data_IF_080113397849
#
_entry.id   IF_080113397849
#
_cell.length_a   1.000
_cell.length_b   1.000
_cell.length_c   1.000
_cell.angle_alpha   90.00
_cell.angle_beta   90.00
_cell.angle_gamma   90.00
#
_symmetry.space_group_name_H-M   'P 1'
#
loop_
_entity.id
_entity.type
_entity.pdbx_description
1 polymer ?
#
# COMPACT_ATOMS: atom_id res chain seq x y z
N UNK A 1 -1.16 0.57 20.74
CA UNK A 1 -1.33 1.38 20.20
C UNK A 1 -0.43 2.31 20.14
N UNK A 2 0.65 2.77 18.76
CA UNK A 2 1.22 3.29 18.78
C UNK A 2 1.08 5.25 19.33
N UNK A 3 2.23 5.61 19.71
CA UNK A 3 2.23 6.94 19.94
C UNK A 3 1.76 7.51 18.62
N UNK A 4 1.28 9.17 18.95
CA UNK A 4 1.44 10.02 18.63
C UNK A 4 2.66 10.24 17.38
N UNK A 5 4.22 10.57 17.92
CA UNK A 5 5.00 10.34 17.78
C UNK A 5 5.91 9.19 16.82
N UNK A 6 5.69 8.34 16.92
CA UNK A 6 5.70 7.13 16.19
C UNK A 6 5.28 7.25 15.21
N UNK A 7 3.48 7.33 14.79
CA UNK A 7 3.18 7.16 13.80
C UNK A 7 3.73 8.17 13.02
N UNK A 8 3.99 9.66 13.46
CA UNK A 8 4.79 11.16 12.74
C UNK A 8 6.36 10.71 12.48
N UNK A 9 6.87 9.97 13.11
CA UNK A 9 8.19 9.52 12.58
C UNK A 9 8.27 8.77 11.35
N UNK A 10 7.23 7.51 11.45
CA UNK A 10 7.29 6.67 10.46
C UNK A 10 6.46 7.39 9.38
N UNK A 11 5.56 8.36 9.05
CA UNK A 11 5.40 9.04 7.85
C UNK A 11 6.25 9.73 7.20
N UNK A 12 7.12 10.60 8.13
CA UNK A 12 7.63 11.22 7.61
C UNK A 12 9.18 10.26 6.90
N UNK A 13 9.62 9.43 7.47
CA UNK A 13 10.71 8.08 7.09
C UNK A 13 9.99 7.80 5.66
N UNK A 14 9.03 7.42 5.43
CA UNK A 14 8.28 6.90 4.29
C UNK A 14 8.08 8.36 3.22
N UNK A 15 7.79 9.21 3.71
CA UNK A 15 7.77 10.28 2.88
C UNK A 15 8.96 10.53 1.96
N UNK A 16 10.44 10.72 3.11
CA UNK A 16 11.75 10.95 2.53
C UNK A 16 11.64 9.47 1.42
N UNK A 17 11.74 8.32 1.80
CA UNK A 17 11.35 7.09 0.67
C UNK A 17 11.46 7.37 -0.24
N UNK A 18 9.44 8.16 -0.57
CA UNK A 18 8.69 8.53 -1.78
C UNK A 18 9.82 9.34 -2.71
N UNK A 19 9.92 10.43 -1.89
CA UNK A 19 10.17 11.39 -2.55
C UNK A 19 11.98 10.84 -3.15
N UNK A 20 12.70 10.01 -2.31
CA UNK A 20 14.46 9.83 -3.59
C UNK A 20 13.56 8.81 -4.40
N UNK A 21 12.52 8.18 -4.46
CA UNK A 21 11.88 7.99 -5.55
C UNK A 21 11.09 8.53 -6.75
N UNK A 22 11.24 9.62 -6.51
CA UNK A 22 10.19 10.89 -7.56
C UNK A 22 9.05 10.51 -7.63
N UNK A 23 8.30 10.04 -6.14
CA UNK A 23 6.84 10.34 -5.43
C UNK A 23 6.81 11.81 -4.80
N UNK A 24 5.55 12.17 -5.25
CA UNK A 24 5.24 13.24 -4.32
C UNK A 24 3.87 12.80 -3.61
N UNK A 25 3.88 13.30 -1.99
CA UNK A 25 2.69 12.46 -1.12
C UNK A 25 2.62 13.82 -0.26
N UNK A 26 0.95 14.05 -0.19
CA UNK A 26 0.76 15.42 0.89
C UNK A 26 -0.05 14.60 1.86
N UNK A 27 0.01 13.12 2.13
CA UNK A 27 -0.44 12.15 3.33
C UNK A 27 -0.09 12.87 4.73
N UNK A 28 -0.62 13.07 5.25
CA UNK A 28 -0.41 13.39 7.05
C UNK A 28 -0.34 12.31 7.74
N UNK A 29 -0.04 12.02 8.97
CA UNK A 29 -0.01 11.20 9.67
C UNK A 29 -1.85 11.34 10.12
N UNK A 30 -2.25 12.14 10.38
CA UNK A 30 -3.44 11.88 10.80
C UNK A 30 -4.39 11.67 9.49
N UNK A 31 -3.92 11.81 8.56
CA UNK A 31 -4.50 11.20 7.40
C UNK A 31 -4.73 9.52 7.63
N UNK A 32 -3.37 9.01 7.99
CA UNK A 32 -2.64 7.71 8.10
C UNK A 32 -3.85 7.03 9.58
N UNK A 33 -3.74 8.08 10.50
CA UNK A 33 -4.76 7.53 11.62
C UNK A 33 -6.20 7.35 11.29
N UNK A 34 -6.63 8.18 10.57
CA UNK A 34 -8.22 8.47 10.65
C UNK A 34 -8.13 6.83 9.48
N UNK A 35 -7.37 6.59 8.20
CA UNK A 35 -7.11 5.26 7.46
C UNK A 35 -7.86 4.15 8.27
N UNK A 36 -7.03 4.26 9.60
CA UNK A 36 -7.02 2.59 9.75
C UNK A 36 -7.85 2.83 11.12
N UNK A 37 -9.01 4.31 10.99
CA UNK A 37 -10.25 4.34 11.46
C UNK A 37 -11.34 3.69 11.02
N UNK A 38 -11.13 3.08 9.34
CA UNK A 38 -12.35 3.28 8.27
C UNK A 38 -12.46 1.85 8.46
N UNK A 39 -14.38 1.25 8.20
CA UNK A 39 -14.62 0.18 8.40
C UNK A 39 -14.32 -0.70 6.95
N UNK A 40 -13.61 -1.76 7.47
CA UNK A 40 -13.20 -2.54 6.09
C UNK A 40 -13.77 -3.92 5.98
N UNK A 41 -13.99 -4.71 4.71
CA UNK A 41 -14.01 -5.88 4.72
C UNK A 41 -13.20 -6.49 4.75
N UNK A 42 -11.83 -6.22 4.69
CA UNK A 42 -10.27 -6.94 5.12
C UNK A 42 -10.60 -7.57 6.44
N UNK A 43 -9.00 -8.10 6.71
CA UNK A 43 -8.37 -8.83 7.73
C UNK A 43 -8.31 -7.67 8.86
N UNK A 44 -9.13 -7.58 9.61
CA UNK A 44 -9.07 -7.02 10.93
C UNK A 44 -8.23 -7.19 11.70
N UNK A 45 -7.02 -8.13 12.02
CA UNK A 45 -6.15 -7.95 12.53
C UNK A 45 -4.82 -7.42 12.09
N UNK A 46 -4.61 -7.09 10.79
CA UNK A 46 -3.47 -6.05 10.09
C UNK A 46 -4.43 -4.54 10.62
N UNK A 47 -3.42 -3.84 11.40
CA UNK A 47 -3.74 -2.55 12.05
C UNK A 47 -2.35 -1.91 11.78
N UNK A 48 -2.71 -0.49 12.35
CA UNK A 48 -1.74 0.58 12.34
C UNK A 48 -0.45 0.08 13.01
N UNK A 49 -0.62 -0.53 14.33
CA UNK A 49 1.00 -1.16 15.21
C UNK A 49 1.19 -2.01 13.99
N UNK A 50 0.74 -2.71 13.42
CA UNK A 50 1.56 -3.83 12.44
C UNK A 50 2.27 -2.95 11.54
N UNK A 51 1.61 -2.15 10.80
CA UNK A 51 2.03 -1.46 9.60
C UNK A 51 3.14 -0.40 9.79
N UNK A 52 3.27 0.35 10.66
CA UNK A 52 4.29 0.83 11.27
C UNK A 52 5.68 -0.06 12.13
N UNK A 53 5.67 -1.34 12.12
CA UNK A 53 6.76 -1.77 11.52
C UNK A 53 7.47 -2.41 10.51
N UNK A 54 6.36 -2.09 9.08
CA UNK A 54 7.57 -2.33 8.18
C UNK A 54 7.56 -0.46 7.41
N UNK A 55 8.76 -0.22 6.87
CA UNK A 55 8.74 1.20 6.76
C UNK A 55 7.54 0.92 5.12
N UNK A 56 8.22 0.26 4.62
CA UNK A 56 7.57 -0.41 3.08
C UNK A 56 6.08 -0.55 2.79
N UNK A 57 5.61 -0.85 4.29
CA UNK A 57 3.86 -1.08 4.24
C UNK A 57 3.42 0.33 4.51
N UNK A 58 4.18 1.11 5.45
CA UNK A 58 3.94 2.82 5.31
C UNK A 58 3.67 3.50 4.61
N UNK A 59 4.71 3.41 3.73
CA UNK A 59 4.96 3.83 2.01
C UNK A 59 3.45 3.30 1.24
N UNK A 60 3.10 2.32 1.30
CA UNK A 60 2.10 1.46 0.27
C UNK A 60 0.55 2.23 1.11
N UNK A 61 0.41 2.71 2.71
CA UNK A 61 -0.60 3.56 3.07
C UNK A 61 -0.88 4.30 2.95
N UNK A 62 0.81 5.70 2.29
CA UNK A 62 0.80 6.70 2.24
C UNK A 62 0.43 6.67 0.71
N UNK A 63 0.61 6.38 -0.38
CA UNK A 63 0.41 6.17 -1.10
C UNK A 63 -0.96 5.61 -2.16
N UNK A 64 -1.37 4.92 -1.15
CA UNK A 64 -3.32 4.69 -1.40
C UNK A 64 -3.77 5.45 -0.83
N UNK A 65 -4.05 6.70 0.07
CA UNK A 65 -4.65 7.05 0.36
C UNK A 65 -4.23 8.94 -0.09
N UNK A 66 -2.81 8.97 -0.66
CA UNK A 66 -3.19 9.99 -1.42
C UNK A 66 -3.85 10.09 -2.67
N UNK A 67 -3.72 8.53 -3.14
CA UNK A 67 -4.99 8.07 -4.83
C UNK A 67 -6.19 8.38 -4.62
N UNK A 68 -6.46 7.67 -2.94
CA UNK A 68 -8.27 7.70 -2.34
C UNK A 68 -8.64 9.62 -2.47
N UNK A 69 -7.61 10.01 -1.99
CA UNK A 69 -7.85 11.63 -1.93
C UNK A 69 -7.50 12.24 -3.39
N UNK A 70 -6.65 11.68 -4.18
CA UNK A 70 -6.97 12.15 -5.43
C UNK A 70 -8.17 12.13 -6.68
N UNK A 71 -8.61 10.88 -6.33
CA UNK A 71 -10.09 10.41 -6.63
C UNK A 71 -11.34 11.21 -6.13
N UNK A 72 -11.23 12.18 -5.38
CA UNK A 72 -11.66 12.84 -4.91
C UNK A 72 -12.67 12.50 -3.61
N UNK A 73 -11.97 11.32 -2.94
CA UNK A 73 -12.78 10.45 -1.91
C UNK A 73 -12.75 11.51 -0.40
N UNK A 74 -13.74 11.57 0.22
CA UNK A 74 -12.93 11.79 1.68
C UNK A 74 -12.73 10.58 2.34
N UNK A 75 -11.88 11.00 3.47
CA UNK A 75 -11.65 9.97 4.60
C UNK A 75 -12.50 9.67 5.96
N UNK A 76 -13.36 9.33 5.65
CA UNK A 76 -14.86 8.92 6.29
C UNK A 76 -14.65 7.67 6.76
N UNK A 77 -15.33 7.14 7.35
CA UNK A 77 -15.05 5.79 8.26
C UNK A 77 -16.15 4.70 7.80
N UNK A 78 -16.87 5.17 6.15
CA UNK A 78 -17.54 4.10 5.77
C UNK A 78 -16.44 4.04 4.21
N UNK A 79 -15.85 5.05 4.24
CA UNK A 79 -14.78 5.36 2.35
C UNK A 79 -14.46 4.13 1.84
N UNK A 80 -14.29 2.81 2.55
CA UNK A 80 -13.70 1.42 2.26
C UNK A 80 -15.07 1.08 1.35
N UNK A 81 -15.31 0.39 2.34
CA UNK A 81 -16.99 -0.13 2.40
C UNK A 81 -17.68 -0.09 1.24
N UNK A 82 -18.08 1.50 0.74
CA UNK A 82 -18.43 1.89 -0.24
C UNK A 82 -17.95 2.37 -1.32
N UNK A 83 -16.56 1.91 -1.32
CA UNK A 83 -15.60 2.29 -3.09
C UNK A 83 -14.56 1.18 -3.16
N UNK A 84 -14.88 0.20 -2.72
CA UNK A 84 -14.16 -1.19 -2.97
C UNK A 84 -13.29 -1.35 -4.34
N UNK A 85 -14.16 -1.20 -5.51
CA UNK A 85 -13.63 -0.61 -6.94
C UNK A 85 -12.19 -0.14 -6.65
N UNK A 86 -13.06 1.49 -6.14
CA UNK A 86 -11.69 2.31 -6.84
C UNK A 86 -10.59 2.58 -5.46
N UNK A 87 -11.14 1.59 -4.48
CA UNK A 87 -10.01 1.58 -2.65
C UNK A 87 -8.79 0.05 -3.86
N UNK A 88 -9.37 -0.93 -4.90
CA UNK A 88 -8.36 -1.52 -4.85
C UNK A 88 -7.83 -0.62 -6.26
N UNK A 89 -8.52 -0.11 -7.04
CA UNK A 89 -6.98 0.98 -8.29
C UNK A 89 -6.48 1.47 -6.76
N UNK A 90 -6.60 2.01 -6.06
CA UNK A 90 -5.65 2.69 -5.30
C UNK A 90 -4.46 2.02 -4.62
N UNK A 91 -4.56 0.64 -4.12
CA UNK A 91 -4.46 -0.52 -3.87
C UNK A 91 -3.02 -1.04 -4.56
N UNK A 92 -3.70 -1.39 -5.90
CA UNK A 92 -2.72 -1.61 -6.86
C UNK A 92 -1.56 -0.28 -6.75
N UNK A 93 -1.77 1.04 -7.09
CA UNK A 93 -0.88 1.85 -7.58
C UNK A 93 -0.09 1.59 -6.30
N UNK A 94 -0.53 1.73 -5.28
CA UNK A 94 0.36 1.48 -3.76
C UNK A 94 0.99 0.39 -3.68
N UNK A 95 0.67 -0.46 -4.22
CA UNK A 95 1.44 -2.18 -4.24
C UNK A 95 2.62 -2.02 -5.54
N UNK A 96 2.49 -0.96 -6.92
CA UNK A 96 3.01 -0.67 -7.68
C UNK A 96 4.35 0.01 -6.98
N UNK A 97 4.31 1.25 -6.21
CA UNK A 97 5.25 1.96 -5.88
C UNK A 97 5.87 1.29 -4.66
N UNK A 98 5.26 0.87 -3.87
CA UNK A 98 5.69 0.01 -3.12
C UNK A 98 6.70 -0.82 -3.63
N UNK A 99 6.74 -1.91 -4.36
CA UNK A 99 7.58 -2.83 -5.01
C UNK A 99 8.69 -2.25 -5.80
N UNK A 100 8.79 -1.29 -6.50
CA UNK A 100 9.27 -0.23 -7.30
C UNK A 100 10.28 0.20 -6.41
N UNK A 101 10.07 0.35 -5.21
CA UNK A 101 11.03 1.10 -4.28
C UNK A 101 11.88 -0.13 -3.49
N UNK A 102 11.00 -1.66 -2.78
CA UNK A 102 11.77 -2.21 -2.73
C UNK A 102 12.63 -3.26 -3.45
N UNK A 103 12.81 -3.06 -4.71
CA UNK A 103 13.30 -3.75 -5.68
C UNK A 103 14.36 -2.80 -5.59
N UNK A 104 14.37 -1.39 -5.77
CA UNK A 104 15.28 -0.16 -5.49
C UNK A 104 16.19 -0.08 -4.32
N UNK A 105 15.89 -1.01 -2.85
CA UNK A 105 16.39 -1.00 -1.75
C UNK A 105 16.95 -2.52 -2.04
N UNK A 106 16.69 -3.33 -2.64
CA UNK A 106 16.87 -4.53 -2.92
C UNK A 106 16.49 -5.65 -1.60
N UNK A 107 15.09 -5.27 -1.35
CA UNK A 107 14.84 -5.60 0.09
C UNK A 107 14.02 -7.08 -0.70
N UNK A 108 14.85 -7.95 -0.80
CA UNK A 108 13.90 -9.60 -1.50
C UNK A 108 13.09 -10.13 -0.38
N UNK A 109 13.29 -9.94 0.96
CA UNK A 109 12.74 -10.44 1.48
C UNK A 109 11.12 -9.91 1.20
N UNK A 110 10.77 -8.31 1.38
CA UNK A 110 9.60 -7.75 1.50
C UNK A 110 9.33 -8.11 -0.15
N UNK A 111 9.81 -7.93 -0.90
CA UNK A 111 9.66 -8.20 -2.54
C UNK A 111 9.04 -9.78 -2.73
N UNK A 112 9.18 -10.92 -1.70
CA UNK A 112 8.89 -12.19 -1.95
C UNK A 112 7.91 -11.99 -1.05
N UNK A 113 6.99 -11.53 -0.36
CA UNK A 113 6.10 -11.77 0.35
C UNK A 113 5.13 -11.05 0.01
N UNK A 114 5.27 -10.00 -0.75
CA UNK A 114 4.33 -8.69 -1.51
C UNK A 114 3.83 -9.77 -2.75
N UNK A 115 4.59 -10.68 -3.40
CA UNK A 115 4.66 -11.48 -4.68
C UNK A 115 3.22 -12.97 -4.23
N UNK A 116 3.83 -13.26 -3.21
CA UNK A 116 2.70 -14.20 -2.26
C UNK A 116 1.52 -13.69 -2.08
N UNK A 117 1.04 -12.07 -1.05
CA UNK A 117 -0.04 -11.52 -1.49
C UNK A 117 -0.78 -11.26 -2.68
N UNK A 118 0.23 -10.66 -3.44
CA UNK A 118 -1.16 -10.57 -4.93
C UNK A 118 -0.92 -11.95 -5.28
N UNK A 119 -0.80 -12.94 -5.16
CA UNK A 119 -1.17 -14.11 -5.78
C UNK A 119 -3.15 -14.31 -5.28
N UNK A 120 -2.66 -13.92 -4.30
CA UNK A 120 -3.97 -14.24 -3.17
C UNK A 120 -5.00 -13.44 -4.07
N UNK A 121 -4.71 -12.02 -3.97
CA UNK A 121 -5.70 -11.09 -4.76
C UNK A 121 -5.73 -11.19 -6.12
N UNK A 122 -5.39 -12.12 -6.94
CA UNK A 122 -5.16 -12.02 -8.37
C UNK A 122 -6.84 -13.19 -7.87
N UNK A 123 -6.70 -13.87 -7.22
CA UNK A 123 -7.72 -15.18 -6.66
C UNK A 123 -9.42 -14.59 -5.96
N UNK A 124 -8.89 -13.42 -5.86
CA UNK A 124 -9.56 -12.46 -4.82
C UNK A 124 -11.14 -12.42 -5.24
N UNK A 125 -12.59 -12.48 -5.23
CA UNK A 125 -13.84 -12.06 -5.79
C UNK A 125 -14.34 -10.97 -5.73
N UNK A 126 -13.67 -9.96 -4.95
CA UNK A 126 -13.54 -8.55 -4.70
C UNK A 126 -13.04 -7.98 -5.66
N UNK A 127 -11.91 -8.39 -6.01
CA UNK A 127 -11.02 -7.69 -7.65
C UNK A 127 -11.41 -7.84 -8.27
N UNK A 128 -11.90 -6.67 -9.20
CA UNK A 128 -12.21 -6.74 -10.46
C UNK A 128 -11.21 -7.27 -11.85
N UNK A 129 -12.01 -8.15 -12.50
CA UNK A 129 -11.68 -8.72 -13.61
C UNK A 129 -10.52 -7.86 -14.24
N UNK A 130 -10.34 -6.76 -14.71
CA UNK A 130 -8.75 -5.65 -15.00
C UNK A 130 -8.20 -5.56 -13.94
N UNK A 131 -8.63 -5.48 -12.88
CA UNK A 131 -7.50 -5.17 -11.77
C UNK A 131 -6.65 -6.94 -11.57
N UNK A 132 -7.20 -7.82 -11.79
CA UNK A 132 -6.74 -9.15 -11.61
C UNK A 132 -5.68 -9.30 -12.57
N UNK A 133 -5.94 -9.00 -13.87
CA UNK A 133 -4.99 -8.74 -14.92
C UNK A 133 -4.00 -8.09 -14.91
N UNK A 134 -4.08 -6.60 -14.14
CA UNK A 134 -2.97 -5.82 -13.71
C UNK A 134 -2.18 -6.56 -12.66
N UNK A 135 -2.49 -7.10 -11.37
CA UNK A 135 -2.14 -7.67 -10.85
C UNK A 135 -0.88 -9.10 -11.23
N UNK A 136 -2.18 -9.94 -12.09
CA UNK A 136 -0.75 -11.06 -13.04
C UNK A 136 0.25 -10.36 -13.67
N UNK A 137 -0.11 -8.78 -14.07
CA UNK A 137 1.16 -8.77 -14.82
C UNK A 137 2.26 -8.11 -13.64
N UNK A 138 2.45 -7.12 -12.82
CA UNK A 138 3.13 -7.26 -11.84
C UNK A 138 3.73 -7.94 -11.20
N UNK A 139 3.02 -8.83 -11.00
CA UNK A 139 3.61 -10.42 -10.64
C UNK A 139 4.69 -10.63 -10.99
N UNK A 140 4.20 -11.32 -12.73
CA UNK A 140 4.95 -11.76 -13.46
C UNK A 140 6.46 -10.67 -13.87
N UNK A 141 6.13 -9.15 -13.79
CA UNK A 141 7.53 -8.76 -14.23
C UNK A 141 8.00 -8.58 -12.56
N UNK A 142 7.55 -8.60 -11.81
CA UNK A 142 8.52 -8.49 -9.91
C UNK A 142 8.85 -9.89 -9.47
N UNK A 143 8.64 -10.74 -10.16
CA UNK A 143 9.57 -12.35 -10.38
C UNK A 143 10.38 -12.39 -11.04
N UNK A 144 10.65 -11.67 -12.09
CA UNK A 144 11.42 -11.99 -13.13
C UNK A 144 12.84 -10.79 -12.57
N UNK A 145 12.02 -9.34 -12.16
CA UNK A 145 13.32 -8.50 -11.70
C UNK A 145 13.67 -9.01 -10.37
N UNK A 146 12.46 -10.32 -9.37
CA UNK A 146 13.39 -10.80 -8.36
C UNK A 146 14.84 -11.94 -9.07
N UNK A 147 14.58 -12.88 -9.90
CA UNK A 147 15.76 -13.41 -10.48
C UNK A 147 16.37 -13.38 -10.86
N UNK A 148 16.81 -11.79 -11.53
CA UNK A 148 17.98 -11.37 -11.80
C UNK A 148 18.69 -10.41 -10.50
N UNK A 149 17.86 -10.41 -9.24
CA UNK A 149 18.70 -9.57 -8.09
C UNK A 149 19.74 -10.55 -7.62
N UNK A 150 20.95 -10.29 -7.71
CA UNK A 150 22.42 -11.23 -7.92
C UNK A 150 22.46 -12.06 -6.24
#
# INVERSE_FOLDING_TARGET
>A
MATSSEVDRAVQDAKRLLEDNGYDCTTTAADLRQWFEADTPFDENFGLDEVLRYPLLVVHELVEIENVKRMGLSLTKDVIVTNLEKIDDAHLIATEAELKIAIALRDVRHIRDRLENIRMWIEDDTVTPENKEKYRRMHSETQRVLESIP
#
